data_IF_239343000611
#
_entry.id   IF_239343000611
#
_cell.length_a   1.000
_cell.length_b   1.000
_cell.length_c   1.000
_cell.angle_alpha   90.00
_cell.angle_beta   90.00
_cell.angle_gamma   90.00
#
_symmetry.space_group_name_H-M   'P 1'
#
loop_
_entity.id
_entity.type
_entity.pdbx_description
1 polymer ?
#
# COMPACT_ATOMS: atom_id res chain seq x y z
N UNK A 1 14.77 40.11 12.02
CA UNK A 1 13.63 39.50 11.45
C UNK A 1 14.17 37.96 10.83
N UNK A 2 15.71 37.79 9.87
CA UNK A 2 15.67 36.73 9.78
C UNK A 2 15.70 35.22 10.52
N UNK A 3 16.26 35.55 11.89
CA UNK A 3 16.20 34.52 12.57
C UNK A 3 14.92 33.63 13.27
N UNK A 4 13.69 34.58 13.67
CA UNK A 4 12.73 34.23 13.92
C UNK A 4 12.38 33.48 13.37
N UNK A 5 11.80 33.84 11.66
CA UNK A 5 11.81 32.62 10.50
C UNK A 5 12.69 31.45 10.44
N UNK A 6 13.78 31.33 10.90
CA UNK A 6 14.64 30.56 10.55
C UNK A 6 14.73 29.24 11.87
N UNK A 7 14.06 30.10 12.70
CA UNK A 7 14.13 29.46 14.12
C UNK A 7 12.65 28.72 14.23
N UNK A 8 11.22 29.49 13.67
CA UNK A 8 10.23 28.46 12.96
C UNK A 8 10.18 27.63 12.14
N UNK A 9 11.26 28.02 10.89
CA UNK A 9 11.56 26.94 9.96
C UNK A 9 11.96 25.33 10.45
N UNK A 10 12.81 25.70 11.47
CA UNK A 10 13.88 24.39 11.96
C UNK A 10 12.98 24.26 13.10
N UNK A 11 12.18 25.10 13.64
CA UNK A 11 11.80 23.92 14.72
C UNK A 11 9.82 23.71 14.55
N UNK A 12 9.11 24.37 13.66
CA UNK A 12 7.73 24.02 13.65
C UNK A 12 7.51 23.58 11.81
N UNK A 13 8.27 22.84 11.12
CA UNK A 13 8.68 22.04 10.28
C UNK A 13 8.82 20.58 11.22
N UNK A 14 7.37 20.00 11.26
CA UNK A 14 7.01 18.54 12.11
C UNK A 14 7.79 17.82 10.55
N UNK A 15 8.49 16.97 11.02
CA UNK A 15 9.02 15.88 10.09
C UNK A 15 7.68 15.40 9.19
N UNK A 16 7.81 15.60 7.66
CA UNK A 16 6.45 14.69 7.35
C UNK A 16 6.58 13.33 7.78
N UNK A 17 5.01 12.66 8.53
CA UNK A 17 4.78 11.74 8.31
C UNK A 17 4.36 10.85 7.55
N UNK A 18 4.02 9.83 7.77
CA UNK A 18 3.22 8.52 7.19
C UNK A 18 1.60 9.19 6.66
N UNK A 19 1.28 9.92 5.65
CA UNK A 19 -0.05 9.63 5.37
C UNK A 19 -1.27 8.63 4.51
N UNK A 20 -2.13 8.35 4.20
CA UNK A 20 -3.24 7.87 3.78
C UNK A 20 -3.95 8.32 2.83
N UNK A 21 -4.59 8.05 1.60
CA UNK A 21 -5.56 8.60 0.70
C UNK A 21 -5.82 7.34 -0.54
N UNK A 22 -6.40 8.00 -1.17
CA UNK A 22 -7.05 7.52 -1.97
C UNK A 22 -5.96 7.32 -3.59
N UNK A 23 -5.89 5.90 -3.40
CA UNK A 23 -5.37 5.21 -5.08
C UNK A 23 -5.74 6.24 -6.17
N UNK A 24 -5.02 6.76 -7.43
CA UNK A 24 -4.85 6.99 -8.56
C UNK A 24 -3.84 6.50 -9.20
N UNK A 25 -4.26 5.14 -10.33
CA UNK A 25 -3.32 5.03 -11.59
C UNK A 25 -3.66 5.93 -12.56
N UNK A 26 -2.32 6.05 -13.04
CA UNK A 26 -2.10 7.66 -14.22
C UNK A 26 -1.52 6.68 -15.50
N UNK A 27 -0.92 6.84 -16.40
CA UNK A 27 -0.35 6.60 -17.31
C UNK A 27 0.92 7.00 -16.85
N UNK A 28 1.14 7.76 -15.98
CA UNK A 28 2.54 8.04 -15.68
C UNK A 28 2.64 6.99 -14.44
N UNK A 29 2.15 6.33 -13.62
CA UNK A 29 2.76 5.70 -12.52
C UNK A 29 1.10 5.82 -11.10
N UNK A 30 1.39 5.04 -10.22
CA UNK A 30 0.78 5.03 -9.20
C UNK A 30 0.45 6.26 -8.47
N UNK A 31 -0.38 7.15 -8.19
CA UNK A 31 -0.63 8.61 -7.54
C UNK A 31 -1.14 8.19 -5.84
N UNK A 32 -0.98 9.10 -5.22
CA UNK A 32 -1.85 8.50 -3.42
C UNK A 32 -2.74 10.46 -3.38
N UNK A 33 -4.04 10.32 -3.51
CA UNK A 33 -4.44 11.68 -3.26
C UNK A 33 -5.01 11.68 -1.49
N UNK A 34 -4.02 12.20 -0.71
CA UNK A 34 -4.22 12.52 0.82
C UNK A 34 -4.67 13.92 1.16
N UNK A 35 -3.72 14.42 1.54
CA UNK A 35 -3.96 16.23 2.03
C UNK A 35 -3.48 17.30 1.11
N UNK A 36 -2.31 16.72 0.20
CA UNK A 36 -1.92 16.73 -0.98
C UNK A 36 -1.91 15.52 -2.05
N UNK A 37 -1.89 15.91 -3.27
CA UNK A 37 -1.43 14.39 -4.15
C UNK A 37 0.12 14.62 -4.70
N UNK A 38 -0.04 12.83 -4.46
CA UNK A 38 1.56 12.04 -4.01
C UNK A 38 1.63 11.57 -5.72
N UNK A 39 2.64 11.40 -6.25
CA UNK A 39 2.70 11.44 -7.73
C UNK A 39 4.04 10.25 -8.27
N UNK A 40 3.98 9.51 -8.79
CA UNK A 40 5.01 8.79 -9.55
C UNK A 40 5.85 7.83 -8.50
N UNK A 41 4.54 7.07 -7.28
CA UNK A 41 5.35 6.46 -6.06
C UNK A 41 6.28 5.15 -6.48
N UNK A 42 7.32 4.91 -6.07
CA UNK A 42 7.44 3.92 -5.82
C UNK A 42 6.63 2.51 -4.76
N UNK A 43 6.39 1.77 -5.53
CA UNK A 43 6.09 0.44 -3.95
C UNK A 43 6.75 -0.30 -3.75
N UNK A 44 6.68 -0.44 -2.01
CA UNK A 44 7.20 -1.40 -1.50
C UNK A 44 6.65 -2.71 -1.00
N UNK A 45 6.92 -3.70 -2.00
CA UNK A 45 6.59 -4.61 -2.27
C UNK A 45 7.63 -5.84 -2.13
N UNK A 46 6.87 -6.75 -1.26
CA UNK A 46 7.69 -7.99 -1.36
C UNK A 46 8.53 -8.63 -2.40
N UNK A 47 9.39 -8.84 -2.74
CA UNK A 47 10.18 -9.38 -4.27
C UNK A 47 9.64 -10.41 -4.25
N UNK A 48 9.31 -10.65 -5.87
CA UNK A 48 8.37 -11.58 -6.23
C UNK A 48 6.93 -11.24 -6.31
N UNK A 49 6.48 -10.15 -5.52
CA UNK A 49 4.96 -10.22 -5.62
C UNK A 49 5.12 -8.61 -6.50
N UNK A 50 3.68 -8.64 -7.61
CA UNK A 50 4.32 -7.27 -8.12
C UNK A 50 2.07 -7.49 -8.04
N UNK A 51 1.41 -5.66 -7.78
CA UNK A 51 0.72 -5.70 -7.68
C UNK A 51 0.36 -3.95 -8.18
N UNK A 52 -0.76 -3.54 -8.66
CA UNK A 52 -0.92 -1.76 -9.17
C UNK A 52 -2.61 -2.30 -8.54
N UNK A 53 -2.37 -1.57 -6.96
CA UNK A 53 -3.65 -1.14 -6.62
C UNK A 53 -4.83 -0.85 -7.61
N UNK A 54 -6.03 -1.21 -7.33
CA UNK A 54 -7.29 -0.48 -7.55
C UNK A 54 -7.50 1.00 -7.55
N UNK A 55 -7.86 1.79 -8.14
CA UNK A 55 -8.01 3.15 -8.10
C UNK A 55 -9.52 2.96 -6.81
N UNK A 56 -9.34 4.12 -6.46
CA UNK A 56 -10.12 4.43 -4.72
C UNK A 56 -9.19 3.62 -3.74
N UNK A 57 -8.90 2.74 -3.92
CA UNK A 57 -7.97 2.08 -2.69
C UNK A 57 -7.63 3.13 -1.58
N UNK A 58 -7.74 2.68 -0.44
CA UNK A 58 -6.68 3.71 0.31
C UNK A 58 -5.46 2.73 0.76
N UNK A 59 -4.36 4.04 0.50
CA UNK A 59 -2.87 3.51 0.22
C UNK A 59 -2.34 4.07 1.46
N UNK A 60 -1.13 4.04 2.08
CA UNK A 60 -0.22 4.22 2.74
C UNK A 60 0.91 4.82 2.22
N UNK A 61 1.11 6.42 2.33
CA UNK A 61 2.67 6.83 1.81
C UNK A 61 3.53 7.48 3.06
N UNK A 62 4.73 6.94 3.07
CA UNK A 62 5.82 6.69 3.71
C UNK A 62 6.90 8.07 3.09
N UNK A 63 7.04 9.04 3.58
CA UNK A 63 8.44 9.85 3.07
C UNK A 63 9.72 8.88 3.88
N UNK A 64 10.60 8.82 2.54
CA UNK A 64 11.72 8.16 2.97
C UNK A 64 12.84 9.03 1.91
N UNK A 65 13.85 9.96 2.79
CA UNK A 65 15.41 10.25 2.66
C UNK A 65 14.27 11.89 1.78
N UNK A 66 14.69 12.18 0.37
CA UNK A 66 14.24 12.70 -0.20
C UNK A 66 13.12 12.61 -1.27
N UNK A 67 12.50 11.75 -0.88
CA UNK A 67 11.53 11.26 -1.80
C UNK A 67 10.70 10.44 -1.09
N UNK A 68 9.65 9.59 -1.50
CA UNK A 68 8.23 8.89 -0.86
C UNK A 68 8.02 7.58 -1.58
N UNK A 69 7.47 7.15 -0.63
CA UNK A 69 6.93 5.57 -1.11
C UNK A 69 5.90 4.84 -0.76
N UNK A 70 5.00 4.32 -1.17
CA UNK A 70 3.53 3.75 -0.71
C UNK A 70 4.19 2.58 -0.13
N UNK A 71 3.40 2.06 0.78
CA UNK A 71 3.74 0.83 1.62
C UNK A 71 2.46 -0.31 1.56
N UNK A 72 1.93 0.23 0.10
CA UNK A 72 1.16 -0.52 -0.12
C UNK A 72 -0.58 -0.21 0.55
N UNK A 73 -1.69 -0.72 0.06
CA UNK A 73 -3.05 -0.80 0.40
C UNK A 73 -3.05 -0.99 1.75
N UNK A 74 -3.82 -0.24 2.60
CA UNK A 74 -4.73 -0.77 3.81
C UNK A 74 -6.24 -1.55 2.98
N UNK A 75 -5.91 -2.96 3.97
CA UNK A 75 -6.53 -3.93 3.38
C UNK A 75 -7.88 -3.75 4.06
N UNK A 76 -8.81 -3.71 3.48
CA UNK A 76 -10.29 -4.03 4.54
C UNK A 76 -10.39 -5.35 5.31
N UNK A 77 -11.00 -5.90 5.83
CA UNK A 77 -11.34 -6.77 6.84
C UNK A 77 -11.40 -8.29 5.55
N UNK A 78 -10.20 -8.90 5.54
CA UNK A 78 -9.83 -10.06 4.22
C UNK A 78 -10.81 -11.06 5.51
N UNK A 79 -11.91 -12.04 4.81
CA UNK A 79 -11.77 -13.37 5.44
C UNK A 79 -10.81 -14.53 5.60
N UNK A 80 -9.67 -14.13 5.97
CA UNK A 80 -8.76 -15.14 6.05
C UNK A 80 -8.09 -15.14 7.76
N UNK A 81 -8.12 -16.29 8.27
CA UNK A 81 -7.85 -16.94 8.92
C UNK A 81 -6.03 -16.62 9.92
N UNK A 82 -5.59 -16.93 10.78
CA UNK A 82 -4.49 -17.09 11.58
C UNK A 82 -3.87 -17.62 11.38
N UNK A 83 -2.39 -17.44 10.23
CA UNK A 83 -1.48 -18.35 9.55
C UNK A 83 -2.55 -18.59 8.29
N UNK A 84 -2.77 -17.81 7.70
CA UNK A 84 -3.24 -18.04 6.24
C UNK A 84 -2.67 -16.62 5.30
N UNK A 85 -2.95 -16.89 4.42
CA UNK A 85 -1.89 -16.07 3.09
C UNK A 85 -2.65 -16.12 1.68
N UNK A 86 -3.42 -15.03 1.29
CA UNK A 86 -4.16 -14.74 0.09
C UNK A 86 -3.36 -13.34 -1.02
N UNK A 87 -3.91 -13.80 -2.20
CA UNK A 87 -4.05 -13.04 -3.00
C UNK A 87 -4.69 -12.89 -4.06
N UNK A 88 -5.31 -11.35 -4.23
CA UNK A 88 -6.51 -11.23 -5.03
C UNK A 88 -6.09 -10.58 -6.08
N UNK A 89 -7.07 -10.29 -6.86
CA UNK A 89 -7.08 -9.65 -7.90
C UNK A 89 -8.38 -8.98 -8.22
N UNK A 90 -8.52 -7.64 -8.69
CA UNK A 90 -10.05 -6.62 -8.77
C UNK A 90 -10.82 -7.46 -10.05
N UNK A 91 -10.28 -8.55 -10.53
CA UNK A 91 -11.37 -9.33 -11.44
C UNK A 91 -11.81 -10.77 -10.84
N UNK A 92 -11.49 -10.40 -9.42
CA UNK A 92 -11.50 -12.09 -8.85
C UNK A 92 -11.17 -12.91 -8.61
N UNK A 93 -9.83 -13.10 -9.68
CA UNK A 93 -8.78 -14.00 -9.34
C UNK A 93 -8.41 -14.29 -7.91
N UNK A 94 -8.23 -15.11 -7.18
CA UNK A 94 -7.81 -15.28 -6.00
C UNK A 94 -7.03 -16.75 -5.79
N UNK A 95 -5.98 -16.34 -4.71
CA UNK A 95 -5.12 -17.96 -4.53
C UNK A 95 -5.21 -17.55 -2.97
N UNK A 96 -5.53 -18.80 -1.96
CA UNK A 96 -5.42 -19.19 -0.64
C UNK A 96 -4.79 -20.36 -0.05
N UNK A 97 -3.55 -20.01 0.42
CA UNK A 97 -2.84 -20.92 1.27
C UNK A 97 -4.03 -21.27 2.57
N UNK A 98 -4.30 -22.13 2.97
CA UNK A 98 -5.04 -22.12 4.25
C UNK A 98 -4.24 -22.86 4.97
N UNK A 99 -4.14 -22.58 6.42
CA UNK A 99 -3.81 -22.67 7.50
C UNK A 99 -3.33 -24.63 7.55
N UNK A 100 -4.26 -25.11 7.07
CA UNK A 100 -4.45 -26.73 6.93
C UNK A 100 -3.61 -27.39 6.47
N UNK A 101 -2.98 -26.43 5.42
CA UNK A 101 -2.42 -27.19 4.04
C UNK A 101 -3.03 -27.10 2.90
N UNK A 102 -4.57 -26.88 2.86
CA UNK A 102 -5.22 -26.63 1.86
C UNK A 102 -4.54 -25.49 1.01
N UNK A 103 -4.67 -26.01 -0.49
CA UNK A 103 -4.74 -24.19 -1.50
C UNK A 103 -6.39 -24.47 -1.73
N UNK A 104 -6.78 -23.12 -2.37
CA UNK A 104 -7.60 -22.69 -2.82
C UNK A 104 -7.78 -22.01 -3.95
N UNK A 105 -8.10 -22.04 -4.85
CA UNK A 105 -7.37 -21.75 -6.45
C UNK A 105 -9.00 -20.64 -6.92
N UNK A 106 -9.47 -20.11 -7.07
CA UNK A 106 -10.92 -19.52 -7.61
C UNK A 106 -11.93 -20.37 -6.91
N UNK A 107 -11.83 -20.23 -5.32
CA UNK A 107 -13.02 -21.03 -5.17
C UNK A 107 -13.12 -22.59 -5.28
N UNK A 108 -12.03 -23.45 -6.08
CA UNK A 108 -11.58 -24.74 -5.95
C UNK A 108 -10.52 -25.33 -4.85
N UNK A 109 -10.50 -26.53 -4.24
CA UNK A 109 -9.72 -26.70 -3.02
C UNK A 109 -8.77 -27.69 -3.50
N UNK A 110 -7.66 -27.77 -3.21
CA UNK A 110 -6.63 -28.43 -3.33
C UNK A 110 -5.84 -28.85 -2.15
N UNK A 111 -6.44 -30.31 -1.50
CA UNK A 111 -5.38 -30.69 -0.60
C UNK A 111 -4.32 -30.65 -0.39
N UNK A 112 -3.26 -30.65 0.63
CA UNK A 112 -2.13 -30.74 1.14
C UNK A 112 -2.03 -33.01 1.09
N UNK A 113 -1.06 -33.11 0.45
CA UNK A 113 -1.39 -34.39 0.59
C UNK A 113 -0.53 -34.95 2.19
#
# INVERSE_FOLDING_TARGET
MMWLMNYITKNSIEKPGAVSGSVKKGAEGTSVLASDEHKMLLQCLPYGVYSVPPNGCSAVVLPVGEGEVTLGVTSGTAEINQGELALYSSGGASIILKNNGDVVINGRVFASE
#
